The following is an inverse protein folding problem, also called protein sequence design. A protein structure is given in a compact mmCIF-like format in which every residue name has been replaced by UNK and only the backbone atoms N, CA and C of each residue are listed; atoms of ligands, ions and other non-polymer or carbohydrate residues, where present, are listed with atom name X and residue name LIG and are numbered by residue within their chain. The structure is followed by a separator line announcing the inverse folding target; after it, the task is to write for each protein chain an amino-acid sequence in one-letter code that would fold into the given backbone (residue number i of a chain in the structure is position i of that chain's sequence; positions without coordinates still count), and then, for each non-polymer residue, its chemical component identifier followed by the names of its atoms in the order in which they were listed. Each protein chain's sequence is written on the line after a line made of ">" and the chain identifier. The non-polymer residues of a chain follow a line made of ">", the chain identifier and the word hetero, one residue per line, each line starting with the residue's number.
data_IF_886289454418
#
_entry.id   IF_886289454418
#
_cell.length_a   1.000
_cell.length_b   1.000
_cell.length_c   1.000
_cell.angle_alpha   90.00
_cell.angle_beta   90.00
_cell.angle_gamma   90.00
#
_symmetry.space_group_name_H-M   'P 1'
#
loop_
_entity.id
_entity.type
_entity.pdbx_description
1 polymer ?
#
# COMPACT_ATOMS: atom_id res chain seq x y z
N UNK A 1 67.05 26.66 -3.02
CA UNK A 1 66.56 26.77 -1.94
C UNK A 1 66.19 26.47 -0.35
N UNK A 2 64.54 26.31 -0.31
CA UNK A 2 64.33 27.34 1.08
C UNK A 2 64.24 26.08 1.74
N UNK A 3 64.93 26.19 3.40
CA UNK A 3 64.29 24.55 3.59
C UNK A 3 62.95 25.16 4.40
N UNK A 4 62.49 23.53 4.24
CA UNK A 4 61.26 23.50 5.72
C UNK A 4 61.46 22.82 6.57
N UNK A 5 61.08 23.44 7.74
CA UNK A 5 61.62 22.96 9.36
C UNK A 5 60.53 22.82 9.73
N UNK A 6 60.18 21.23 10.21
CA UNK A 6 59.26 20.75 10.76
C UNK A 6 59.09 21.19 12.48
N UNK A 7 58.23 21.37 12.93
CA UNK A 7 57.84 21.53 14.15
C UNK A 7 56.83 20.63 15.01
N UNK A 8 57.36 19.93 15.85
CA UNK A 8 56.81 18.71 15.72
C UNK A 8 56.60 19.54 18.02
N UNK A 9 55.52 19.91 18.57
CA UNK A 9 55.18 19.81 20.02
C UNK A 9 53.42 19.80 19.80
N UNK A 10 53.58 19.18 20.81
CA UNK A 10 52.18 19.00 21.77
C UNK A 10 51.17 17.72 21.00
N UNK A 11 51.45 16.73 21.16
CA UNK A 11 50.72 15.73 21.93
C UNK A 11 50.17 16.19 23.37
N UNK A 12 48.50 16.31 23.69
CA UNK A 12 47.55 16.10 25.12
C UNK A 12 46.71 17.12 24.74
N UNK A 13 45.61 16.23 24.45
CA UNK A 13 44.54 16.82 25.17
C UNK A 13 43.32 15.56 24.51
N UNK A 14 43.67 14.26 25.36
CA UNK A 14 42.59 14.22 26.20
C UNK A 14 41.66 13.56 25.66
N UNK A 15 41.22 12.17 25.02
CA UNK A 15 40.09 11.42 24.99
C UNK A 15 38.96 12.24 25.73
N UNK A 16 37.73 12.80 24.92
CA UNK A 16 36.52 12.19 24.49
C UNK A 16 35.89 11.40 23.62
N UNK A 17 35.95 9.64 24.03
CA UNK A 17 35.28 8.88 23.64
C UNK A 17 33.81 9.66 24.27
N UNK A 18 32.79 9.84 23.20
CA UNK A 18 32.08 10.00 22.75
C UNK A 18 31.71 9.02 22.05
N UNK A 19 31.72 7.87 22.41
CA UNK A 19 30.55 7.04 21.99
C UNK A 19 29.10 6.68 21.64
N UNK A 20 28.26 7.97 20.98
CA UNK A 20 27.11 7.78 21.15
C UNK A 20 26.73 6.65 21.12
N UNK A 21 26.72 5.75 22.24
CA UNK A 21 25.60 4.26 21.85
C UNK A 21 24.69 4.65 21.58
N UNK A 22 24.25 4.75 20.31
CA UNK A 22 22.70 4.89 19.13
C UNK A 22 21.77 3.98 20.10
N UNK A 23 21.22 4.06 21.69
CA UNK A 23 20.26 2.83 22.27
C UNK A 23 19.71 2.69 20.60
N UNK A 24 20.12 1.07 20.44
CA UNK A 24 18.89 0.35 19.73
C UNK A 24 17.21 0.68 20.42
N UNK A 25 17.04 1.51 19.52
CA UNK A 25 15.32 1.42 19.00
C UNK A 25 14.99 0.11 19.56
N UNK A 26 14.54 -0.39 20.62
CA UNK A 26 13.88 -2.03 20.37
C UNK A 26 12.13 -1.92 19.89
N UNK A 27 12.55 -1.44 18.32
CA UNK A 27 10.71 -1.16 17.89
C UNK A 27 10.72 -2.85 18.06
N UNK A 28 9.59 -2.65 18.76
CA UNK A 28 8.54 -3.45 18.97
C UNK A 28 8.50 -4.46 17.17
N UNK A 29 9.07 -5.87 17.38
CA UNK A 29 8.35 -6.54 16.25
C UNK A 29 7.01 -6.36 15.24
N UNK A 30 7.65 -5.15 14.63
CA UNK A 30 6.18 -4.87 13.52
C UNK A 30 6.15 -6.39 12.60
N UNK A 31 5.93 -7.82 13.12
CA UNK A 31 6.09 -8.54 12.08
C UNK A 31 4.63 -9.20 12.12
N UNK A 32 3.44 -8.36 12.26
CA UNK A 32 2.16 -8.69 12.57
C UNK A 32 1.00 -7.65 11.83
N UNK A 33 1.32 -6.36 11.34
CA UNK A 33 0.48 -6.15 10.61
C UNK A 33 0.97 -5.90 8.99
N UNK A 34 1.63 -6.74 8.81
CA UNK A 34 1.84 -6.74 7.18
C UNK A 34 1.20 -8.06 6.32
N UNK A 35 0.66 -8.80 7.32
CA UNK A 35 -0.42 -9.85 7.02
C UNK A 35 -1.38 -10.03 7.04
N UNK A 36 -1.96 -8.82 7.40
CA UNK A 36 -3.41 -8.48 7.78
C UNK A 36 -4.08 -8.22 6.62
N UNK A 37 -5.32 -8.31 6.33
CA UNK A 37 -6.31 -7.79 5.65
C UNK A 37 -6.80 -6.46 5.60
N UNK A 38 -6.25 -5.31 5.20
CA UNK A 38 -6.87 -3.74 5.80
C UNK A 38 -8.28 -3.79 5.35
N UNK A 39 -9.33 -4.19 6.41
CA UNK A 39 -10.82 -4.08 6.31
C UNK A 39 -11.04 -2.82 7.04
N UNK A 40 -11.68 -1.79 6.45
CA UNK A 40 -12.75 -0.65 7.29
C UNK A 40 -13.56 -1.35 8.73
N UNK A 41 -13.00 -0.78 9.34
CA UNK A 41 -14.17 -1.42 10.71
C UNK A 41 -15.55 -0.40 10.45
N UNK A 42 -16.57 -0.99 10.38
CA UNK A 42 -18.21 -0.17 10.43
C UNK A 42 -17.97 0.90 8.85
N UNK A 43 -18.10 0.40 8.26
CA UNK A 43 -17.81 1.23 6.58
C UNK A 43 -19.20 1.85 6.80
N UNK A 44 -19.41 3.19 6.58
CA UNK A 44 -20.70 3.60 6.66
C UNK A 44 -20.76 3.70 4.95
N UNK A 45 -20.78 3.03 4.50
CA UNK A 45 -21.78 3.09 2.76
C UNK A 45 -21.74 4.45 1.69
N UNK A 46 -22.66 5.20 2.80
CA UNK A 46 -23.02 6.46 2.46
C UNK A 46 -22.07 7.47 1.88
N UNK A 47 -20.69 6.92 2.46
CA UNK A 47 -19.25 7.53 2.23
C UNK A 47 -18.60 7.62 1.15
N UNK A 48 -19.62 6.44 0.35
CA UNK A 48 -18.38 6.01 -1.02
C UNK A 48 -19.18 6.26 -2.00
N UNK A 49 -18.68 6.73 -2.94
CA UNK A 49 -19.25 6.45 -4.53
C UNK A 49 -18.86 5.08 -4.92
N UNK A 50 -19.86 4.47 -5.91
CA UNK A 50 -19.72 3.34 -6.30
C UNK A 50 -19.25 3.31 -7.53
N UNK A 51 -17.80 2.89 -7.78
CA UNK A 51 -17.30 3.26 -9.38
C UNK A 51 -17.74 1.98 -10.58
N UNK A 52 -18.14 0.77 -10.01
CA UNK A 52 -18.12 -0.78 -10.63
C UNK A 52 -18.97 -1.72 -9.68
N UNK A 53 -19.38 -2.24 -10.57
CA UNK A 53 -20.18 -3.79 -9.81
C UNK A 53 -20.18 -5.33 -10.54
N UNK A 54 -19.29 -6.15 -9.81
CA UNK A 54 -19.18 -6.86 -10.43
C UNK A 54 -18.57 -8.33 -10.16
N UNK A 55 -17.54 -9.45 -10.03
CA UNK A 55 -17.10 -10.18 -9.26
C UNK A 55 -17.11 -9.46 -7.93
N UNK A 56 -16.51 -8.24 -7.44
CA UNK A 56 -16.50 -7.30 -7.04
C UNK A 56 -16.77 -5.76 -6.55
N UNK A 57 -16.98 -5.07 -6.12
CA UNK A 57 -17.70 -3.65 -6.00
C UNK A 57 -16.40 -2.94 -5.33
N UNK A 58 -16.55 -1.89 -6.39
CA UNK A 58 -15.25 -1.20 -6.36
C UNK A 58 -16.10 0.39 -5.83
N UNK A 59 -15.26 0.67 -4.78
CA UNK A 59 -15.83 2.07 -4.29
C UNK A 59 -14.49 2.89 -4.18
N UNK A 60 -15.15 4.49 -4.29
CA UNK A 60 -14.00 5.39 -3.90
C UNK A 60 -14.27 6.17 -2.98
N UNK A 61 -13.68 7.01 -1.81
CA UNK A 61 -13.76 7.73 -1.33
C UNK A 61 -13.03 8.77 -1.37
N UNK A 62 -13.36 10.07 -0.96
CA UNK A 62 -12.81 11.27 -1.11
C UNK A 62 -12.71 11.86 0.29
N UNK A 63 -11.49 12.65 0.67
CA UNK A 63 -11.39 12.76 1.99
C UNK A 63 -10.64 14.68 1.53
N UNK A 64 -11.38 15.18 2.58
CA UNK A 64 -10.63 16.36 2.64
C UNK A 64 -8.80 16.29 2.25
N UNK A 65 -8.11 16.84 1.53
CA UNK A 65 -6.19 17.15 1.68
C UNK A 65 -5.85 18.27 3.08
N UNK A 66 -5.08 17.79 3.11
CA UNK A 66 -4.39 18.77 4.16
C UNK A 66 -3.05 19.55 4.00
N UNK A 67 -2.65 20.27 4.89
CA UNK A 67 -1.71 21.21 4.54
C UNK A 67 -0.31 20.18 3.45
N UNK A 68 0.04 19.38 3.95
CA UNK A 68 0.62 18.19 2.93
C UNK A 68 0.63 18.26 1.32
N UNK A 69 -0.92 17.81 1.07
CA UNK A 69 -1.40 17.62 -0.32
C UNK A 69 -2.03 19.29 -0.74
N UNK A 70 -1.55 20.17 -0.36
CA UNK A 70 -2.02 21.81 -0.65
C UNK A 70 -3.53 21.72 -0.98
N UNK A 71 -4.18 20.67 0.18
CA UNK A 71 -5.62 20.68 0.67
C UNK A 71 -6.46 20.14 -0.92
N UNK A 72 -5.63 19.26 -1.58
CA UNK A 72 -6.31 19.03 -3.11
C UNK A 72 -6.87 17.57 -2.11
N UNK A 73 -8.24 16.88 -2.79
CA UNK A 73 -8.92 15.62 -2.04
C UNK A 73 -7.70 14.78 -2.32
N UNK A 74 -7.69 13.76 -1.14
CA UNK A 74 -7.52 12.24 -1.43
C UNK A 74 -8.59 12.01 -1.52
N UNK A 75 -8.43 11.20 -2.96
CA UNK A 75 -9.01 9.74 -3.62
C UNK A 75 -8.33 8.96 -3.19
N UNK A 76 -9.59 7.41 -2.38
CA UNK A 76 -8.60 6.56 -1.57
C UNK A 76 -9.79 5.48 -2.27
N UNK A 77 -9.50 3.99 -3.08
CA UNK A 77 -10.23 2.92 -3.45
C UNK A 77 -10.74 1.97 -2.81
N UNK A 78 -11.58 1.12 -2.62
CA UNK A 78 -11.82 0.16 -1.43
C UNK A 78 -12.75 -0.81 -2.83
N UNK A 79 -12.59 -2.13 -1.73
CA UNK A 79 -13.60 -2.89 -2.40
C UNK A 79 -14.49 -3.95 -1.50
N UNK A 80 -15.25 -4.60 -1.79
CA UNK A 80 -16.16 -5.75 -1.85
C UNK A 80 -16.22 -6.93 -2.71
N UNK A 81 -16.33 -8.29 -1.58
CA UNK A 81 -16.03 -9.47 -2.50
C UNK A 81 -18.06 -9.63 -2.47
N UNK A 82 -18.73 -9.81 -3.42
CA UNK A 82 -20.25 -10.01 -3.56
C UNK A 82 -20.59 -10.89 -2.64
N UNK A 83 -21.44 -10.17 -2.14
CA UNK A 83 -22.11 -11.05 -1.02
C UNK A 83 -21.19 -10.74 0.68
N UNK A 84 -20.32 -10.01 0.65
CA UNK A 84 -19.69 -9.88 1.92
C UNK A 84 -19.94 -7.98 2.43
N UNK A 85 -20.11 -7.62 3.62
CA UNK A 85 -20.15 -7.01 4.38
C UNK A 85 -18.87 -6.03 4.61
N UNK A 86 -18.06 -6.75 4.17
CA UNK A 86 -16.84 -6.57 4.48
C UNK A 86 -16.36 -5.12 3.27
N UNK A 87 -15.53 -4.55 3.64
CA UNK A 87 -15.13 -3.18 3.18
C UNK A 87 -13.23 -3.04 3.35
N UNK A 88 -12.41 -3.49 2.23
CA UNK A 88 -11.20 -3.31 2.09
C UNK A 88 -10.46 -2.88 1.51
N UNK A 89 -9.45 -2.17 1.36
CA UNK A 89 -8.22 -1.08 0.96
C UNK A 89 -8.30 -1.75 -0.77
N UNK A 90 -8.52 -0.84 -1.74
CA UNK A 90 -8.53 -1.79 -2.71
C UNK A 90 -6.93 -1.70 -3.33
N UNK A 91 -5.95 -2.74 -2.84
CA UNK A 91 -4.63 -3.16 -3.33
C UNK A 91 -4.80 -4.26 -3.49
N UNK A 92 -3.59 -4.81 -4.55
CA UNK A 92 -3.69 -6.19 -5.30
C UNK A 92 -3.30 -7.27 -3.98
N UNK A 93 -2.41 -6.44 -3.10
CA UNK A 93 -2.08 -7.35 -1.78
C UNK A 93 -3.23 -7.87 -0.86
N UNK A 94 -4.35 -7.03 -0.61
CA UNK A 94 -5.36 -7.30 -0.33
C UNK A 94 -6.47 -8.30 -1.29
N UNK A 95 -6.58 -7.81 -2.21
CA UNK A 95 -6.97 -9.28 -3.36
C UNK A 95 -6.90 -10.65 -3.53
N UNK A 96 -5.43 -10.90 -3.70
CA UNK A 96 -4.14 -11.79 -3.20
C UNK A 96 -4.59 -12.39 -2.43
N UNK A 97 -4.47 -12.10 -0.88
CA UNK A 97 -5.25 -12.51 0.47
C UNK A 97 -6.53 -12.97 0.74
N UNK A 98 -7.61 -11.99 -0.07
CA UNK A 98 -8.73 -12.79 0.08
C UNK A 98 -9.07 -14.10 -1.06
N UNK A 99 -8.12 -13.97 -2.53
CA UNK A 99 -8.44 -14.92 -3.29
C UNK A 99 -7.03 -15.28 -3.39
N UNK A 100 -6.42 -16.10 -1.91
CA UNK A 100 -5.34 -16.96 -1.68
C UNK A 100 -4.91 -18.06 -2.54
N UNK A 101 -5.80 -19.01 -2.94
CA UNK A 101 -5.50 -19.95 -3.92
C UNK A 101 -6.58 -19.95 -4.99
N UNK A 102 -6.18 -20.78 -5.76
CA UNK A 102 -6.98 -21.61 -7.26
C UNK A 102 -6.89 -20.13 -8.27
N UNK A 103 -7.96 -20.42 -9.49
CA UNK A 103 -7.71 -20.22 -10.55
C UNK A 103 -8.18 -18.30 -10.21
N UNK A 104 -8.56 -17.83 -9.32
CA UNK A 104 -8.84 -16.48 -8.98
C UNK A 104 -7.34 -15.75 -9.15
N UNK A 105 -6.37 -16.48 -7.53
CA UNK A 105 -5.15 -15.97 -7.40
C UNK A 105 -4.23 -16.10 -8.65
N UNK A 106 -4.59 -17.03 -9.49
CA UNK A 106 -3.64 -17.38 -10.73
C UNK A 106 -3.93 -16.31 -11.85
N UNK A 107 -5.04 -15.54 -11.78
CA UNK A 107 -5.50 -14.15 -12.65
C UNK A 107 -5.21 -12.98 -12.05
N UNK A 108 -4.78 -12.92 -10.69
CA UNK A 108 -4.33 -11.98 -9.93
C UNK A 108 -2.94 -11.79 -10.01
N UNK A 109 -2.23 -12.51 -10.00
CA UNK A 109 -0.94 -13.12 -10.01
C UNK A 109 -0.56 -13.02 -11.53
N UNK A 110 -1.19 -13.29 -12.59
CA UNK A 110 -0.50 -13.00 -14.18
C UNK A 110 -1.19 -11.76 -14.81
N UNK A 111 -2.51 -10.96 -14.54
CA UNK A 111 -2.53 -10.63 -15.71
C UNK A 111 -2.46 -8.42 -14.48
N UNK A 112 -1.87 -9.02 -13.43
CA UNK A 112 -1.96 -7.36 -12.75
C UNK A 112 -0.81 -7.69 -11.76
N UNK A 113 0.45 -6.58 -11.95
CA UNK A 113 1.54 -6.75 -11.39
C UNK A 113 1.40 -5.15 -10.82
N UNK A 114 0.84 -3.96 -10.51
CA UNK A 114 0.62 -3.13 -9.47
C UNK A 114 -0.53 -2.95 -8.93
N UNK A 115 -1.14 -2.25 -8.09
CA UNK A 115 -2.44 -1.62 -7.44
C UNK A 115 -2.72 -0.87 -8.68
N UNK A 116 -2.21 0.00 -9.35
CA UNK A 116 -2.98 1.15 -10.62
C UNK A 116 -3.46 -0.19 -11.88
N UNK A 117 -2.90 -1.19 -12.15
CA UNK A 117 -3.19 -2.11 -12.94
C UNK A 117 -5.34 -2.16 -12.78
N UNK A 118 -5.12 -2.30 -11.43
CA UNK A 118 -7.03 -2.74 -11.23
C UNK A 118 -7.79 -1.87 -11.32
N UNK A 119 -7.54 -0.51 -11.39
CA UNK A 119 -7.98 0.62 -11.80
C UNK A 119 -8.78 0.93 -13.49
N UNK A 120 -7.69 0.01 -14.19
CA UNK A 120 -7.79 0.21 -15.62
C UNK A 120 -9.11 -0.24 -15.79
N UNK A 121 -9.93 0.97 -17.23
CA UNK A 121 -11.37 0.70 -17.21
C UNK A 121 -10.94 0.08 -18.70
N UNK A 122 -12.17 -1.34 -19.10
CA UNK A 122 -12.25 -1.89 -19.99
C UNK A 122 -13.26 -1.78 -20.76
N UNK A 123 -12.77 -0.80 -21.86
CA UNK A 123 -14.05 -0.21 -22.42
C UNK A 123 -14.50 -1.12 -23.69
N UNK A 124 -14.20 -2.50 -23.77
CA UNK A 124 -14.95 -3.14 -24.71
C UNK A 124 -15.61 -3.78 -23.79
N UNK A 125 -15.23 -4.45 -22.48
CA UNK A 125 -16.10 -5.30 -21.71
C UNK A 125 -16.92 -4.57 -20.85
N UNK A 126 -16.95 -3.26 -21.26
CA UNK A 126 -18.07 -1.77 -20.18
C UNK A 126 -17.61 -1.90 -19.06
N UNK A 127 -16.60 -2.61 -18.10
CA UNK A 127 -15.99 -2.77 -16.80
C UNK A 127 -14.68 -2.56 -16.56
N UNK A 128 -14.49 -2.54 -14.87
CA UNK A 128 -12.47 -2.80 -14.81
C UNK A 128 -12.15 -3.72 -14.57
N UNK A 129 -10.73 -4.05 -15.49
CA UNK A 129 -10.71 -5.20 -16.41
C UNK A 129 -10.52 -6.16 -14.79
N UNK A 130 -10.43 -5.81 -13.52
CA UNK A 130 -10.16 -6.58 -12.53
C UNK A 130 -11.37 -7.80 -12.35
N UNK A 131 -12.97 -6.82 -12.62
CA UNK A 131 -14.31 -7.53 -12.70
C UNK A 131 -14.76 -8.42 -13.66
N UNK A 132 -13.86 -7.82 -14.99
CA UNK A 132 -14.03 -8.69 -15.87
C UNK A 132 -12.89 -9.96 -15.67
N UNK A 133 -11.88 -10.26 -15.64
CA UNK A 133 -10.93 -11.56 -15.47
C UNK A 133 -11.61 -12.23 -14.21
N UNK A 134 -11.87 -11.55 -13.04
CA UNK A 134 -12.53 -12.46 -11.71
C UNK A 134 -13.62 -13.04 -12.34
N UNK A 135 -14.63 -12.16 -13.15
CA UNK A 135 -15.76 -12.97 -13.65
C UNK A 135 -15.24 -14.09 -14.72
N UNK A 136 -14.32 -14.36 -15.22
CA UNK A 136 -14.14 -15.43 -16.06
C UNK A 136 -13.55 -16.51 -15.37
N UNK A 137 -13.13 -16.46 -13.83
CA UNK A 137 -12.56 -17.86 -13.09
C UNK A 137 -13.67 -18.55 -13.22
N UNK A 138 -14.91 -18.33 -12.67
CA UNK A 138 -16.25 -19.00 -12.45
C UNK A 138 -17.28 -18.42 -13.67
N UNK A 139 -17.88 -18.59 -14.50
CA UNK A 139 -18.77 -18.30 -14.99
C UNK A 139 -19.87 -18.39 -14.21
N UNK A 140 -20.50 -17.72 -13.15
CA UNK A 140 -21.86 -17.99 -12.86
C UNK A 140 -22.83 -17.66 -13.63
#
# INVERSE_FOLDING_TARGET
>A
MKNLKFSIILLALLFSKSLAQAGSFNTPNTTSIQDSLIAIKNPKLSDFKILGRGAIIIYERQRPGDKLNLFKPIVTHYFSVKGSDQVYLFTLENLKKIYRDGRYFDVLYTRFRIDSDLLVYDAIHQQYRINYYLSKVDPA
#
